data_IF_919329464835
#
_entry.id   IF_919329464835
#
_cell.length_a   1.000
_cell.length_b   1.000
_cell.length_c   1.000
_cell.angle_alpha   90.00
_cell.angle_beta   90.00
_cell.angle_gamma   90.00
#
_symmetry.space_group_name_H-M   'P 1'
#
loop_
_entity.id
_entity.type
_entity.pdbx_description
1 polymer ?
#
# COMPACT_ATOMS: atom_id res chain seq x y z
N UNK A 1 5.22 -1.09 13.47
CA UNK A 1 3.72 -0.75 13.02
C UNK A 1 3.74 0.89 13.14
N UNK A 2 2.43 1.03 11.82
CA UNK A 2 2.44 2.57 12.49
C UNK A 2 1.12 3.02 11.86
N UNK A 3 0.45 3.59 13.06
CA UNK A 3 -1.00 3.78 13.30
C UNK A 3 -1.86 2.84 12.99
N UNK A 4 -3.00 2.48 12.61
CA UNK A 4 -3.45 1.71 12.24
C UNK A 4 -5.10 1.94 12.82
N UNK A 5 -6.06 1.17 13.08
CA UNK A 5 -7.53 1.70 13.17
C UNK A 5 -8.03 0.21 14.24
N UNK A 6 -8.97 0.53 14.88
CA UNK A 6 -9.49 -0.14 16.01
C UNK A 6 -10.40 0.35 17.02
N UNK A 7 -10.52 -0.26 17.73
CA UNK A 7 -11.58 -0.02 19.61
C UNK A 7 -10.44 0.83 19.98
N UNK A 8 -10.93 2.15 20.79
CA UNK A 8 -10.07 2.45 21.65
C UNK A 8 -11.03 2.47 23.21
N UNK A 9 -10.69 1.56 23.59
CA UNK A 9 -11.46 1.88 25.43
C UNK A 9 -11.30 3.21 26.07
N UNK A 10 -10.39 4.07 25.66
CA UNK A 10 -9.91 5.45 26.45
C UNK A 10 -11.08 5.81 25.52
N UNK A 11 -11.15 6.16 24.66
CA UNK A 11 -12.22 6.51 23.75
C UNK A 11 -13.56 5.93 24.17
N UNK A 12 -13.61 4.78 24.52
CA UNK A 12 -15.15 4.52 23.75
C UNK A 12 -15.94 3.86 22.60
N UNK A 13 -14.53 4.21 21.76
CA UNK A 13 -14.87 4.10 20.17
C UNK A 13 -13.98 3.80 19.37
N UNK A 14 -14.28 3.36 18.40
CA UNK A 14 -13.44 2.68 16.88
C UNK A 14 -12.51 4.37 16.50
N UNK A 15 -11.26 4.08 16.56
CA UNK A 15 -10.68 5.31 15.87
C UNK A 15 -9.04 4.93 15.53
N UNK A 16 -8.36 5.44 14.08
CA UNK A 16 -7.48 5.58 13.89
C UNK A 16 -6.14 6.23 15.24
N UNK A 17 -5.07 5.47 15.30
CA UNK A 17 -4.07 5.25 16.18
C UNK A 17 -3.54 6.69 15.63
N UNK A 18 -2.37 7.37 16.60
CA UNK A 18 -1.38 8.05 16.05
C UNK A 18 -0.01 7.60 16.15
N UNK A 19 -0.01 5.95 16.93
CA UNK A 19 1.50 5.30 17.37
C UNK A 19 2.34 5.17 16.10
N UNK A 20 3.60 5.30 15.97
CA UNK A 20 4.49 4.21 15.89
C UNK A 20 5.11 3.22 16.94
N UNK A 21 5.06 2.15 16.52
CA UNK A 21 5.58 1.06 17.28
C UNK A 21 6.42 0.27 16.68
N UNK A 22 7.54 0.24 17.82
CA UNK A 22 8.94 -0.59 17.42
C UNK A 22 8.84 -1.63 18.28
N UNK A 23 9.23 -2.96 17.76
CA UNK A 23 8.54 -4.95 18.33
C UNK A 23 10.06 -5.24 17.51
N UNK A 24 10.48 -5.99 18.85
CA UNK A 24 11.51 -6.54 19.04
C UNK A 24 11.12 -8.03 18.63
N UNK A 25 10.79 -8.55 17.40
CA UNK A 25 10.10 -9.82 17.09
C UNK A 25 10.81 -10.18 17.85
N UNK A 26 11.43 -11.09 17.68
CA UNK A 26 11.94 -12.53 18.10
C UNK A 26 12.06 -12.11 19.61
N UNK A 27 12.25 -11.38 20.28
CA UNK A 27 12.37 -11.49 21.88
C UNK A 27 10.90 -11.26 22.44
N UNK A 28 9.76 -11.15 21.73
CA UNK A 28 8.39 -11.21 21.84
C UNK A 28 8.02 -12.91 21.60
N UNK A 29 8.64 -13.29 20.76
CA UNK A 29 8.43 -14.93 20.35
C UNK A 29 8.70 -15.38 21.69
N UNK A 30 10.01 -15.53 21.96
CA UNK A 30 11.22 -16.22 23.08
C UNK A 30 10.28 -15.45 24.89
N UNK A 31 9.97 -14.55 24.69
CA UNK A 31 8.93 -14.35 26.01
C UNK A 31 7.40 -15.17 25.91
N UNK A 32 7.06 -15.50 25.01
CA UNK A 32 5.33 -16.13 24.96
C UNK A 32 5.73 -17.34 24.89
N UNK A 33 6.79 -17.70 24.67
CA UNK A 33 7.48 -19.66 24.57
C UNK A 33 7.76 -19.37 26.02
N UNK A 34 8.25 -18.64 26.46
CA UNK A 34 8.74 -18.75 28.12
C UNK A 34 8.20 -18.53 29.03
N UNK A 35 6.61 -17.85 28.22
CA UNK A 35 5.66 -17.73 29.66
C UNK A 35 5.84 -16.38 30.55
N UNK A 36 6.84 -15.37 29.67
CA UNK A 36 7.38 -13.68 30.27
C UNK A 36 6.75 -13.16 30.04
N UNK A 37 6.58 -12.39 30.36
CA UNK A 37 6.03 -10.55 30.07
C UNK A 37 7.09 -10.20 28.59
N UNK A 38 6.31 -9.83 27.43
CA UNK A 38 6.81 -9.24 26.43
C UNK A 38 6.65 -7.74 26.55
N UNK A 39 5.79 -7.34 26.64
CA UNK A 39 5.62 -5.79 27.19
C UNK A 39 6.85 -4.85 27.30
N UNK A 40 8.04 -5.09 27.89
CA UNK A 40 9.30 -4.62 27.76
C UNK A 40 10.04 -4.49 25.92
N UNK A 41 9.51 -5.28 25.14
CA UNK A 41 10.18 -5.45 23.80
C UNK A 41 9.39 -4.41 22.82
N UNK A 42 8.54 -4.09 23.49
CA UNK A 42 7.88 -2.70 22.62
C UNK A 42 8.24 -1.17 23.23
N UNK A 43 8.70 -0.49 21.86
CA UNK A 43 8.48 1.07 22.20
C UNK A 43 7.62 2.05 21.50
N UNK A 44 6.92 3.19 21.82
CA UNK A 44 6.40 3.50 21.21
C UNK A 44 6.43 5.02 21.37
N UNK A 45 5.86 5.64 20.14
CA UNK A 45 5.55 7.53 20.15
C UNK A 45 4.74 7.99 19.47
N UNK A 46 4.33 9.02 20.10
CA UNK A 46 2.47 9.49 19.54
C UNK A 46 2.92 10.63 19.22
N UNK A 47 2.60 10.32 17.45
CA UNK A 47 2.66 11.73 16.72
C UNK A 47 1.49 11.74 15.71
N UNK A 48 1.11 13.19 15.57
CA UNK A 48 -0.63 13.06 14.80
C UNK A 48 -0.10 12.93 13.43
N UNK A 49 0.81 12.88 13.06
CA UNK A 49 1.34 12.47 11.27
C UNK A 49 0.96 10.91 11.02
N UNK A 50 1.13 10.22 12.01
CA UNK A 50 1.05 8.99 11.87
C UNK A 50 -0.40 8.25 12.05
N UNK A 51 -1.29 9.46 12.22
CA UNK A 51 -2.96 8.82 12.34
C UNK A 51 -3.30 8.26 10.99
N UNK A 52 -3.39 6.97 11.39
CA UNK A 52 -3.46 6.74 9.65
C UNK A 52 -3.98 5.42 9.74
N UNK A 53 -4.51 4.74 8.91
CA UNK A 53 -5.10 3.43 8.10
C UNK A 53 -5.31 3.53 6.47
N UNK A 54 -4.63 2.23 6.54
CA UNK A 54 -5.38 1.77 4.97
C UNK A 54 -3.60 2.43 3.71
N UNK A 55 -2.64 3.32 4.65
CA UNK A 55 -1.72 3.86 4.13
C UNK A 55 -0.81 2.92 3.95
N UNK A 56 0.50 2.79 3.14
CA UNK A 56 1.57 2.28 2.65
C UNK A 56 3.01 2.79 3.13
N UNK A 57 3.85 2.00 3.97
CA UNK A 57 5.10 2.47 4.32
C UNK A 57 5.98 1.53 3.35
N UNK A 58 7.02 2.53 2.78
CA UNK A 58 7.95 1.96 2.01
C UNK A 58 9.44 2.64 2.67
N UNK A 59 10.65 2.19 1.98
CA UNK A 59 11.78 2.78 2.36
C UNK A 59 12.36 3.11 0.89
N UNK A 60 13.22 4.44 0.82
CA UNK A 60 14.14 4.14 0.07
C UNK A 60 15.77 4.93 0.34
N UNK A 61 16.59 3.67 0.48
CA UNK A 61 17.56 4.36 0.86
C UNK A 61 17.55 3.95 2.59
N UNK A 62 17.57 5.38 3.53
CA UNK A 62 17.56 5.10 4.85
C UNK A 62 16.28 5.85 5.18
N UNK A 63 15.68 6.60 4.52
CA UNK A 63 14.14 7.06 4.82
C UNK A 63 13.13 6.52 4.72
N UNK A 64 12.15 6.64 4.88
CA UNK A 64 10.88 5.98 5.35
C UNK A 64 9.63 7.22 4.30
N UNK A 65 8.53 6.20 3.49
CA UNK A 65 7.88 7.19 2.80
C UNK A 65 6.33 6.42 3.39
N UNK A 66 5.89 7.42 4.12
CA UNK A 66 4.21 6.79 3.71
C UNK A 66 3.21 8.08 2.76
N UNK A 67 2.84 6.89 2.20
CA UNK A 67 1.83 6.88 1.37
C UNK A 67 0.87 7.14 1.75
N UNK A 68 -0.35 7.92 1.01
CA UNK A 68 -1.94 7.27 1.29
C UNK A 68 -2.46 7.17 2.69
N UNK A 69 -3.79 6.54 2.08
CA UNK A 69 -4.61 6.04 4.11
C UNK A 69 -5.25 7.36 4.03
N UNK A 70 -5.95 6.55 5.56
CA UNK A 70 -7.27 7.50 5.88
C UNK A 70 -7.29 7.57 7.37
N UNK A 71 -7.70 8.85 8.18
CA UNK A 71 -8.16 8.39 8.98
C UNK A 71 -9.71 7.53 9.28
N UNK A 72 -9.71 7.25 10.10
CA UNK A 72 -11.09 7.12 10.56
C UNK A 72 -11.26 7.39 12.20
N UNK A 73 -12.72 8.04 12.68
CA UNK A 73 -13.24 8.27 13.63
C UNK A 73 -14.74 7.96 13.64
N UNK A 74 -15.20 6.86 14.50
CA UNK A 74 -16.30 6.16 14.46
C UNK A 74 -16.11 4.70 13.74
N UNK A 75 -16.93 3.97 14.50
CA UNK A 75 -17.15 2.38 13.78
C UNK A 75 -17.91 2.35 12.46
N UNK A 76 -16.48 2.43 11.54
CA UNK A 76 -16.77 1.87 10.24
C UNK A 76 -17.85 0.76 9.64
N UNK A 77 -18.49 1.47 9.00
CA UNK A 77 -19.87 1.26 8.52
C UNK A 77 -20.09 1.33 7.02
N UNK A 78 -19.79 0.10 6.17
CA UNK A 78 -19.52 0.11 4.75
C UNK A 78 -20.78 0.23 4.34
N UNK A 79 -22.21 -0.61 4.92
CA UNK A 79 -23.09 -0.28 4.70
C UNK A 79 -24.13 0.61 4.96
N UNK A 80 -23.79 1.77 5.35
CA UNK A 80 -24.37 2.83 5.50
C UNK A 80 -24.93 3.00 6.79
N UNK A 81 -26.08 4.06 6.31
CA UNK A 81 -26.42 4.71 8.10
C UNK A 81 -27.40 3.68 8.94
N UNK A 82 -28.40 2.37 7.78
CA UNK A 82 -29.33 1.37 8.41
C UNK A 82 -28.56 0.65 9.40
N UNK A 83 -27.30 0.74 9.05
CA UNK A 83 -26.41 -0.85 9.85
C UNK A 83 -25.56 0.05 10.65
N UNK A 84 -25.81 0.96 11.69
CA UNK A 84 -25.28 1.34 12.33
C UNK A 84 -25.07 2.79 12.63
N UNK A 85 -24.19 3.80 13.68
CA UNK A 85 -24.11 5.04 13.50
C UNK A 85 -22.57 5.50 12.46
N UNK A 86 -22.82 6.33 11.93
CA UNK A 86 -21.56 6.92 10.64
C UNK A 86 -20.35 7.12 11.54
N UNK A 87 -19.52 7.10 10.89
CA UNK A 87 -17.86 7.38 10.44
C UNK A 87 -17.85 8.72 10.15
N UNK A 88 -16.51 9.46 10.45
CA UNK A 88 -15.79 10.30 9.77
C UNK A 88 -14.66 9.80 8.74
N UNK A 89 -14.41 9.72 7.55
CA UNK A 89 -13.39 9.27 6.91
C UNK A 89 -12.59 10.15 6.76
N UNK A 90 -11.48 10.83 6.88
CA UNK A 90 -10.17 12.39 5.91
C UNK A 90 -9.02 11.14 5.31
N UNK A 91 -9.05 11.12 4.38
CA UNK A 91 -8.17 11.36 3.51
C UNK A 91 -6.93 11.45 3.51
N UNK A 92 -5.33 11.20 3.61
CA UNK A 92 -4.19 12.02 3.94
C UNK A 92 -3.73 12.41 2.70
N UNK A 93 -4.62 12.34 1.52
CA UNK A 93 -4.01 12.80 0.34
C UNK A 93 -2.15 13.22 0.44
N UNK A 94 -1.39 12.83 1.20
CA UNK A 94 -0.14 12.59 0.84
C UNK A 94 0.69 11.72 0.54
N UNK A 95 2.32 12.19 0.61
CA UNK A 95 3.18 11.19 0.93
C UNK A 95 3.92 12.07 2.08
N UNK A 96 4.31 11.19 2.94
CA UNK A 96 5.22 11.68 4.11
C UNK A 96 6.35 11.25 4.33
N UNK A 97 7.33 12.06 4.07
CA UNK A 97 9.26 11.43 4.36
C UNK A 97 9.85 12.01 5.47
N UNK A 98 9.75 10.63 6.28
CA UNK A 98 10.76 11.08 7.55
C UNK A 98 11.98 10.23 7.89
N UNK A 99 12.45 10.20 8.38
CA UNK A 99 13.50 9.01 9.16
C UNK A 99 13.19 8.74 10.79
N UNK A 100 13.65 7.26 10.99
CA UNK A 100 13.79 7.14 12.25
C UNK A 100 15.04 6.89 13.05
N UNK A 101 15.21 7.03 14.06
CA UNK A 101 16.46 6.85 15.09
C UNK A 101 15.40 5.82 15.89
N UNK A 102 15.96 5.24 16.00
CA UNK A 102 15.93 3.87 17.32
C UNK A 102 17.60 3.46 17.70
N UNK A 103 17.83 3.81 18.60
CA UNK A 103 18.76 3.48 19.83
C UNK A 103 18.84 2.36 20.75
N UNK A 104 17.39 1.69 20.58
CA UNK A 104 17.03 0.62 21.43
C UNK A 104 16.71 0.94 22.57
N UNK A 105 16.54 1.95 23.33
CA UNK A 105 15.62 2.16 25.11
C UNK A 105 15.01 3.52 23.99
N UNK A 106 14.97 4.42 23.30
CA UNK A 106 13.86 5.71 22.79
C UNK A 106 13.29 5.39 21.17
N UNK A 107 12.59 6.39 20.72
CA UNK A 107 12.61 6.23 18.67
C UNK A 107 12.59 7.57 18.64
N UNK A 108 13.21 8.44 18.19
CA UNK A 108 13.13 9.60 17.66
C UNK A 108 13.10 9.65 15.89
N UNK A 109 11.90 10.56 15.57
CA UNK A 109 11.45 10.87 14.28
C UNK A 109 12.02 12.35 13.99
N UNK A 110 12.23 12.10 12.53
CA UNK A 110 13.03 13.78 11.72
C UNK A 110 11.82 13.89 10.96
N UNK A 111 10.80 14.38 10.83
CA UNK A 111 10.12 14.47 9.61
C UNK A 111 10.90 15.12 8.51
N UNK A 112 10.85 15.18 7.01
CA UNK A 112 11.59 15.72 6.06
C UNK A 112 10.95 16.78 5.08
N UNK A 113 10.10 16.07 4.43
CA UNK A 113 8.96 16.50 3.72
C UNK A 113 7.68 15.81 3.49
N UNK A 114 6.62 16.63 3.02
CA UNK A 114 5.23 15.98 2.91
C UNK A 114 4.57 16.28 1.82
N UNK A 115 4.40 15.88 0.19
CA UNK A 115 3.72 15.80 -0.33
C UNK A 115 2.26 15.69 -0.51
N UNK A 116 1.51 16.80 -0.87
CA UNK A 116 0.17 16.71 -1.08
C UNK A 116 -0.57 16.82 -2.33
N UNK A 117 -1.39 16.11 -2.86
CA UNK A 117 -2.24 16.02 -4.05
C UNK A 117 -3.50 15.23 -3.79
N UNK A 118 -4.48 16.27 -3.71
CA UNK A 118 -6.06 15.79 -3.41
C UNK A 118 -6.72 15.05 -4.47
N UNK A 119 -5.99 14.62 -5.75
CA UNK A 119 -6.67 14.03 -6.93
C UNK A 119 -5.69 12.80 -6.87
N UNK A 120 -4.14 12.56 -7.08
CA UNK A 120 -3.47 11.74 -7.49
C UNK A 120 -3.32 11.01 -6.29
N UNK A 121 -3.37 11.56 -5.41
CA UNK A 121 -3.06 10.87 -3.78
C UNK A 121 -4.07 10.21 -2.92
N UNK A 122 -5.22 10.75 -3.72
CA UNK A 122 -6.19 10.26 -2.95
C UNK A 122 -7.15 8.79 -3.23
N UNK A 123 -5.99 8.13 -2.40
CA UNK A 123 -6.35 6.42 -3.09
C UNK A 123 -6.41 5.66 -1.85
N UNK A 124 -7.11 4.18 -1.76
CA UNK A 124 -6.97 3.19 -0.97
C UNK A 124 -7.22 2.44 -1.20
N UNK A 125 -6.75 0.71 -0.84
CA UNK A 125 -6.62 -0.25 -1.04
C UNK A 125 -5.62 -0.52 -2.34
N UNK A 126 -4.76 0.67 -2.55
CA UNK A 126 -3.78 0.35 -3.63
C UNK A 126 -2.45 -0.65 -3.78
N UNK A 127 -1.69 -1.10 -4.50
CA UNK A 127 -0.05 -1.83 -4.37
C UNK A 127 0.56 0.06 -4.60
N UNK A 128 1.57 -0.30 -3.93
CA UNK A 128 3.30 0.55 -3.17
C UNK A 128 4.39 -0.44 -3.56
N UNK A 129 5.14 -0.61 -4.72
CA UNK A 129 6.24 -1.64 -4.71
C UNK A 129 7.22 -1.16 -4.98
N UNK A 130 8.25 -1.53 -4.18
CA UNK A 130 9.68 -0.82 -4.15
C UNK A 130 10.26 -1.36 -5.84
N UNK A 131 10.76 -0.34 -6.09
CA UNK A 131 11.15 -0.16 -7.89
C UNK A 131 12.94 0.03 -7.46
N UNK A 132 13.56 -0.13 -8.60
CA UNK A 132 14.85 0.11 -9.42
C UNK A 132 14.24 0.86 -10.48
N UNK A 133 14.71 1.90 -10.41
CA UNK A 133 14.41 3.30 -11.52
C UNK A 133 15.50 2.37 -12.45
N UNK A 134 15.37 3.72 -14.17
CA UNK A 134 15.91 3.02 -15.49
C UNK A 134 17.53 3.94 -14.99
N UNK A 135 17.95 4.75 -14.08
CA UNK A 135 19.05 5.13 -13.20
C UNK A 135 19.21 4.69 -12.32
N UNK A 136 18.88 3.58 -12.17
CA UNK A 136 19.62 2.67 -10.78
C UNK A 136 19.29 2.84 -9.34
N UNK A 137 18.68 3.48 -8.84
CA UNK A 137 18.13 4.10 -8.03
C UNK A 137 16.49 3.33 -7.21
N UNK A 138 16.77 3.31 -6.21
CA UNK A 138 15.94 2.65 -5.40
C UNK A 138 14.93 3.91 -4.68
N UNK A 139 13.06 3.59 -5.98
CA UNK A 139 12.16 4.23 -6.14
C UNK A 139 10.55 3.10 -5.64
N UNK A 140 9.82 3.65 -5.29
CA UNK A 140 8.44 3.53 -4.90
C UNK A 140 7.72 3.55 -6.07
N UNK A 141 6.73 2.67 -6.61
CA UNK A 141 5.50 3.23 -7.36
C UNK A 141 4.32 2.54 -6.95
N UNK A 142 3.61 3.30 -6.99
CA UNK A 142 2.15 3.13 -6.11
C UNK A 142 1.25 2.83 -7.22
N UNK A 143 0.84 2.24 -7.57
CA UNK A 143 0.01 1.29 -8.81
C UNK A 143 -1.14 0.96 -8.50
N UNK A 144 -2.43 1.77 -9.54
CA UNK A 144 -3.94 2.08 -9.30
C UNK A 144 -4.63 2.39 -7.63
N UNK A 145 -5.17 1.86 -7.23
CA UNK A 145 -6.59 1.96 -6.17
C UNK A 145 -7.29 1.99 -6.52
N UNK A 146 -8.59 2.73 -5.14
CA UNK A 146 -9.84 2.97 -6.12
C UNK A 146 -10.56 3.92 -5.31
N UNK A 147 -11.34 4.18 -5.62
CA UNK A 147 -12.32 5.61 -4.74
C UNK A 147 -11.91 6.97 -5.43
N UNK A 148 -11.52 7.17 -6.43
CA UNK A 148 -11.34 8.44 -6.94
C UNK A 148 -12.26 9.59 -6.32
N UNK A 149 -11.89 11.17 -6.10
CA UNK A 149 -12.31 11.86 -5.74
C UNK A 149 -13.92 12.31 -6.24
N UNK A 150 -14.13 11.76 -7.66
CA UNK A 150 -15.55 12.10 -7.88
C UNK A 150 -16.26 10.93 -8.26
N UNK A 151 -15.55 10.27 -8.54
CA UNK A 151 -16.36 8.54 -9.19
C UNK A 151 -15.30 7.54 -7.97
N UNK A 152 -16.31 6.53 -7.66
CA UNK A 152 -15.63 5.29 -7.12
C UNK A 152 -15.46 4.64 -7.92
N UNK A 153 -14.28 5.04 -8.78
CA UNK A 153 -13.58 3.35 -9.45
C UNK A 153 -12.27 3.94 -9.34
N UNK A 154 -11.74 2.75 -9.95
CA UNK A 154 -10.01 2.68 -9.65
C UNK A 154 -9.40 3.71 -10.95
N UNK A 155 -8.17 4.16 -10.32
CA UNK A 155 -6.97 4.69 -10.68
C UNK A 155 -6.54 3.97 -12.19
N UNK A 156 -6.22 4.41 -13.30
CA UNK A 156 -5.50 3.73 -14.06
C UNK A 156 -4.08 3.91 -14.56
N UNK A 157 -3.76 5.30 -13.76
CA UNK A 157 -2.69 6.17 -13.71
C UNK A 157 -1.59 5.24 -12.63
N UNK A 158 -0.62 5.47 -12.50
CA UNK A 158 0.55 5.52 -11.41
C UNK A 158 1.08 6.55 -10.97
N UNK A 159 1.93 6.49 -9.89
CA UNK A 159 2.56 7.23 -9.09
C UNK A 159 3.96 6.54 -9.08
N UNK A 160 4.73 7.52 -8.85
CA UNK A 160 6.71 6.74 -9.08
C UNK A 160 6.91 7.80 -7.96
N UNK A 161 7.74 7.58 -7.12
CA UNK A 161 8.43 8.16 -5.83
C UNK A 161 10.37 7.54 -5.79
N UNK A 162 10.33 8.63 -5.66
CA UNK A 162 11.68 8.47 -5.67
C UNK A 162 12.71 9.69 -4.19
N UNK A 163 14.21 9.48 -4.62
CA UNK A 163 14.56 10.51 -3.52
C UNK A 163 13.98 12.10 -3.44
N UNK A 164 14.01 12.39 -4.46
CA UNK A 164 13.90 13.82 -5.29
C UNK A 164 11.81 14.39 -4.85
N UNK A 165 11.46 13.35 -5.16
CA UNK A 165 10.04 13.58 -4.96
C UNK A 165 8.86 12.72 -5.83
N UNK A 166 7.93 12.82 -6.58
CA UNK A 166 7.09 11.88 -7.11
C UNK A 166 6.37 12.56 -8.56
N UNK A 167 6.30 11.47 -9.23
CA UNK A 167 5.71 11.75 -10.71
C UNK A 167 4.46 11.08 -11.06
N UNK A 168 3.37 11.78 -11.49
CA UNK A 168 2.07 11.22 -11.66
C UNK A 168 2.71 10.18 -13.59
N UNK A 169 1.99 9.41 -13.61
CA UNK A 169 2.52 9.25 -14.98
C UNK A 169 0.71 8.52 -15.51
N UNK A 170 0.86 9.49 -15.98
CA UNK A 170 -0.84 10.03 -16.72
C UNK A 170 -1.04 9.36 -18.66
N UNK A 171 0.01 8.97 -18.88
CA UNK A 171 0.27 8.13 -20.04
C UNK A 171 -0.08 6.64 -20.31
N UNK A 172 0.35 5.86 -18.83
CA UNK A 172 0.24 4.84 -18.53
C UNK A 172 -1.23 5.03 -17.72
N UNK A 173 -1.43 3.72 -18.61
CA UNK A 173 -2.93 2.92 -17.95
C UNK A 173 -3.09 1.47 -17.54
N UNK A 174 -3.03 1.36 -16.20
CA UNK A 174 -3.17 -0.20 -15.87
C UNK A 174 -4.77 -0.71 -15.97
N UNK A 175 -5.11 -1.60 -16.33
CA UNK A 175 -6.60 -2.25 -16.91
C UNK A 175 -6.73 -3.14 -15.84
N UNK A 176 -6.05 -4.17 -15.29
CA UNK A 176 -5.98 -5.04 -14.39
C UNK A 176 -5.45 -4.92 -12.97
N UNK A 177 -5.84 -5.67 -11.69
CA UNK A 177 -5.57 -5.63 -10.56
C UNK A 177 -5.45 -4.29 -10.02
N UNK A 178 -6.80 -3.71 -9.93
CA UNK A 178 -6.74 -2.08 -9.48
C UNK A 178 -6.84 -2.10 -7.83
N UNK A 179 -6.83 -3.74 -7.26
CA UNK A 179 -7.30 -3.74 -6.16
C UNK A 179 -6.31 -4.22 -5.25
N UNK A 180 -5.80 -3.60 -4.04
CA UNK A 180 -4.50 -4.56 -3.64
C UNK A 180 -4.49 -5.55 -3.36
N UNK A 181 -3.50 -6.40 -3.90
CA UNK A 181 -3.47 -8.00 -4.05
C UNK A 181 -2.04 -8.62 -4.12
N UNK A 182 -1.58 -9.89 -4.07
CA UNK A 182 -0.23 -10.27 -4.23
C UNK A 182 0.22 -9.68 -5.03
N UNK A 183 1.54 -9.45 -4.92
CA UNK A 183 2.24 -8.66 -6.07
C UNK A 183 3.82 -9.35 -5.52
N UNK A 184 4.93 -9.65 -7.09
CA UNK A 184 6.13 -10.12 -7.08
C UNK A 184 6.66 -9.22 -7.73
N UNK A 185 7.59 -8.17 -7.15
CA UNK A 185 8.72 -7.48 -7.74
C UNK A 185 9.88 -7.70 -7.98
N UNK A 186 10.37 -7.85 -9.53
CA UNK A 186 11.66 -8.04 -9.85
C UNK A 186 11.90 -7.20 -10.42
N UNK A 187 13.21 -7.19 -10.70
CA UNK A 187 14.41 -6.50 -11.75
C UNK A 187 15.33 -6.95 -12.40
N UNK A 188 15.37 -6.95 -13.64
CA UNK A 188 15.67 -7.65 -14.77
C UNK A 188 17.36 -6.35 -15.07
N UNK A 189 18.60 -6.80 -14.13
CA UNK A 189 20.03 -5.92 -14.56
C UNK A 189 20.14 -6.05 -15.90
N UNK A 190 20.17 -7.28 -16.78
CA UNK A 190 20.40 -7.42 -18.49
C UNK A 190 20.27 -6.04 -18.71
N UNK A 191 18.59 -6.25 -18.63
CA UNK A 191 17.70 -5.52 -19.34
C UNK A 191 17.56 -4.04 -18.83
N UNK A 192 18.10 -3.44 -17.88
CA UNK A 192 17.41 -2.40 -16.88
C UNK A 192 15.89 -2.61 -16.87
N UNK A 193 15.33 -3.90 -16.17
CA UNK A 193 13.66 -3.38 -16.41
C UNK A 193 13.64 -3.54 -15.20
N UNK A 194 11.55 -3.48 -14.60
CA UNK A 194 11.25 -3.80 -13.31
C UNK A 194 9.91 -4.14 -14.05
N UNK A 195 9.79 -5.38 -13.15
CA UNK A 195 8.51 -6.24 -13.43
C UNK A 195 7.87 -6.02 -12.11
N UNK A 196 6.88 -5.86 -12.37
CA UNK A 196 5.94 -6.27 -11.24
C UNK A 196 4.93 -6.90 -11.02
N UNK A 197 4.36 -8.28 -10.87
CA UNK A 197 3.26 -9.28 -11.23
C UNK A 197 2.44 -9.14 -10.31
N UNK A 198 1.41 -8.65 -10.81
CA UNK A 198 -0.23 -8.84 -9.89
C UNK A 198 -0.88 -10.12 -10.03
N UNK A 199 -1.18 -11.01 -8.65
CA UNK A 199 -1.86 -12.08 -9.11
C UNK A 199 -3.39 -11.61 -8.45
N UNK A 200 -4.69 -11.43 -9.22
CA UNK A 200 -5.69 -11.53 -9.07
C UNK A 200 -6.34 -10.54 -8.03
N UNK A 201 -7.22 -10.57 -7.36
CA UNK A 201 -7.47 -9.25 -6.76
C UNK A 201 -8.74 -8.73 -7.77
N UNK A 202 -9.40 -7.34 -7.31
CA UNK A 202 -10.23 -6.49 -8.09
C UNK A 202 -10.41 -5.69 -9.59
N UNK A 203 -10.77 -5.95 -10.37
CA UNK A 203 -10.92 -4.82 -11.60
C UNK A 203 -11.07 -4.08 -12.34
N UNK A 204 -11.23 -3.02 -12.87
CA UNK A 204 -12.33 -2.45 -13.66
C UNK A 204 -12.61 -3.09 -14.75
N UNK A 205 -11.10 -3.67 -15.29
CA UNK A 205 -11.44 -4.74 -16.33
C UNK A 205 -10.85 -5.76 -16.73
N UNK A 206 -11.46 -6.59 -17.18
CA UNK A 206 -11.09 -8.15 -17.71
C UNK A 206 -11.36 -8.15 -18.98
N UNK A 207 -10.35 -9.95 -19.37
CA UNK A 207 -10.55 -10.06 -20.48
C UNK A 207 -11.56 -11.43 -20.84
N UNK A 208 -12.61 -11.24 -21.59
CA UNK A 208 -13.72 -11.85 -21.93
C UNK A 208 -13.39 -12.63 -23.62
N UNK A 209 -12.81 -13.93 -23.57
CA UNK A 209 -12.48 -14.50 -24.62
C UNK A 209 -11.74 -13.61 -25.31
N UNK A 210 -10.69 -13.18 -24.99
CA UNK A 210 -9.89 -11.95 -25.84
C UNK A 210 -10.10 -10.87 -26.42
N UNK A 211 -11.67 -10.37 -25.67
CA UNK A 211 -12.19 -9.06 -25.46
C UNK A 211 -11.88 -8.34 -24.50
N UNK A 212 -11.57 -7.04 -24.22
CA UNK A 212 -11.36 -6.50 -23.01
C UNK A 212 -12.69 -5.88 -23.06
N UNK A 213 -13.25 -6.23 -21.70
CA UNK A 213 -14.18 -5.51 -20.83
C UNK A 213 -14.25 -4.61 -20.02
N UNK A 214 -15.15 -3.79 -20.23
CA UNK A 214 -14.72 -2.72 -18.87
C UNK A 214 -16.19 -2.74 -17.98
N UNK A 215 -15.97 -3.63 -16.36
CA UNK A 215 -17.08 -3.16 -15.46
C UNK A 215 -16.91 -2.43 -14.30
N UNK A 216 -17.93 -1.22 -14.65
CA UNK A 216 -17.83 -0.18 -13.49
C UNK A 216 -18.15 -1.18 -12.19
N UNK A 217 -18.69 -1.88 -11.73
CA UNK A 217 -19.18 -3.10 -10.62
C UNK A 217 -17.66 -3.02 -10.03
N UNK A 218 -16.67 -3.16 -10.72
CA UNK A 218 -15.06 -3.57 -10.59
C UNK A 218 -15.06 -4.99 -9.57
N UNK A 219 -15.46 -5.91 -10.54
CA UNK A 219 -15.76 -7.43 -9.70
C UNK A 219 -14.36 -8.01 -9.16
N UNK A 220 -14.03 -9.28 -8.59
CA UNK A 220 -13.10 -9.84 -8.28
C UNK A 220 -12.54 -10.56 -9.65
N UNK A 221 -11.29 -10.96 -9.88
CA UNK A 221 -10.63 -11.38 -11.30
C UNK A 221 -9.80 -12.47 -10.75
N UNK A 222 -9.62 -12.86 -11.69
CA UNK A 222 -8.53 -14.20 -11.85
C UNK A 222 -7.10 -13.94 -12.11
N UNK A 223 -7.53 -12.89 -12.93
CA UNK A 223 -6.02 -12.00 -14.07
C UNK A 223 -4.66 -12.20 -13.55
N UNK A 224 -3.92 -12.89 -14.04
CA UNK A 224 -2.41 -12.71 -13.44
C UNK A 224 -2.15 -11.39 -14.37
N UNK A 225 -1.55 -10.55 -13.97
CA UNK A 225 -1.03 -9.18 -15.10
C UNK A 225 0.27 -8.85 -14.61
N UNK A 226 0.83 -8.08 -15.27
CA UNK A 226 2.82 -7.71 -15.04
C UNK A 226 2.87 -6.05 -16.17
N UNK A 227 3.38 -5.60 -15.07
CA UNK A 227 3.39 -3.92 -15.45
C UNK A 227 5.17 -4.12 -15.71
N UNK A 228 5.66 -3.86 -16.29
CA UNK A 228 7.13 -3.55 -16.74
C UNK A 228 7.31 -2.08 -17.08
N UNK A 229 8.27 -1.65 -16.27
CA UNK A 229 8.96 -0.33 -16.42
C UNK A 229 10.47 -0.63 -16.86
N UNK A 230 10.38 -0.75 -18.32
CA UNK A 230 11.48 -0.42 -19.54
C UNK A 230 12.78 0.49 -18.99
N UNK A 231 14.02 0.12 -19.65
CA UNK A 231 15.18 0.60 -19.76
C UNK A 231 15.05 2.18 -19.51
N UNK A 232 13.90 3.00 -20.09
CA UNK A 232 13.52 4.36 -20.90
C UNK A 232 12.96 4.73 -19.65
N UNK A 233 12.39 4.43 -19.11
CA UNK A 233 11.09 4.44 -17.69
C UNK A 233 9.75 4.16 -18.16
N UNK A 234 9.48 3.82 -19.51
CA UNK A 234 7.99 3.62 -19.96
C UNK A 234 7.58 2.76 -19.21
N UNK A 235 6.44 2.79 -18.84
CA UNK A 235 5.32 1.16 -18.49
C UNK A 235 4.33 0.77 -18.68
N UNK A 236 4.18 -0.42 -19.38
CA UNK A 236 3.60 -1.03 -20.61
C UNK A 236 2.59 -2.19 -19.33
N UNK A 237 1.38 -2.04 -19.63
CA UNK A 237 0.59 -3.58 -18.90
C UNK A 237 0.63 -5.12 -19.63
N UNK A 238 0.56 -6.05 -19.38
CA UNK A 238 0.72 -7.43 -20.02
C UNK A 238 -0.31 -8.33 -19.31
N UNK A 239 -1.14 -8.67 -19.79
CA UNK A 239 -1.92 -10.07 -19.12
C UNK A 239 -1.32 -10.90 -19.24
N UNK A 240 -0.82 -12.34 -18.06
CA UNK A 240 0.25 -12.93 -18.22
C UNK A 240 -1.47 -14.77 -19.10
N UNK A 241 -0.74 -15.34 -19.80
CA UNK A 241 -1.40 -16.75 -20.27
C UNK A 241 -1.90 -17.62 -19.18
N UNK A 242 -1.72 -17.38 -17.76
CA UNK A 242 -2.09 -18.08 -16.97
C UNK A 242 -2.73 -17.30 -15.65
N UNK A 243 -3.83 -17.75 -15.47
CA UNK A 243 -4.79 -17.04 -14.06
C UNK A 243 -4.40 -17.52 -13.07
N UNK A 244 -5.45 -16.95 -11.84
CA UNK A 244 -5.22 -17.77 -10.96
C UNK A 244 -6.19 -18.59 -10.86
N UNK A 245 -6.22 -19.95 -9.85
CA UNK A 245 -6.86 -21.06 -10.48
C UNK A 245 -9.03 -21.03 -9.64
N UNK A 246 -8.76 -19.79 -8.44
CA UNK A 246 -10.34 -19.45 -8.14
C UNK A 246 -10.23 -18.00 -7.86
N UNK A 247 -10.92 -17.09 -7.68
CA UNK A 247 -11.32 -16.10 -7.50
C UNK A 247 -10.58 -15.49 -5.75
N UNK A 248 -8.82 -15.38 -5.88
CA UNK A 248 -8.07 -15.39 -5.19
C UNK A 248 -7.38 -14.06 -4.92
N UNK A 249 -6.31 -13.05 -4.10
CA UNK A 249 -5.67 -12.07 -4.13
C UNK A 249 -5.93 -11.16 -3.69
N UNK A 250 -7.25 -10.69 -3.36
CA UNK A 250 -7.70 -9.37 -2.95
C UNK A 250 -7.24 -9.78 -1.85
N UNK A 251 -6.37 -8.69 -0.78
CA UNK A 251 -5.87 -9.01 0.54
C UNK A 251 -4.60 -9.32 0.46
N UNK A 252 -4.58 -10.58 -0.20
CA UNK A 252 -3.05 -11.11 -0.40
C UNK A 252 -1.67 -10.41 -0.38
N UNK A 253 -1.17 -11.15 -0.07
CA UNK A 253 0.79 -10.94 0.21
C UNK A 253 1.46 -11.49 -0.51
N UNK A 254 2.55 -11.41 -1.57
CA UNK A 254 3.73 -12.35 -1.71
C UNK A 254 4.48 -12.88 -0.74
N UNK A 255 4.23 -14.36 -0.26
CA UNK A 255 6.11 -14.30 0.61
C UNK A 255 6.80 -15.62 0.07
N UNK A 256 7.60 -14.84 -0.71
CA UNK A 256 8.84 -16.35 -1.07
C UNK A 256 9.24 -16.81 0.33
N UNK A 257 9.26 -18.40 -0.19
CA UNK A 257 9.75 -19.34 0.44
C UNK A 257 11.43 -19.47 -0.06
N UNK A 258 12.16 -19.25 0.87
CA UNK A 258 13.56 -19.17 1.14
C UNK A 258 14.23 -20.92 0.90
N UNK A 259 13.10 -21.77 1.54
CA UNK A 259 13.54 -23.06 1.98
C UNK A 259 13.61 -23.95 0.81
N UNK A 260 12.97 -23.65 -0.53
CA UNK A 260 12.75 -24.15 -1.71
C UNK A 260 14.25 -24.18 -2.81
#
# INVERSE_FOLDING_TARGET
CLGGYGYSPTKGDHTTYSNLTAIKVSAVIDAIISNNSFLPYFRQITDTKFQVTGGRLKKINSEYYLMGGQKFIGRYNPMGPNHGPGFVQEYTNSIRKFSILDNGSSITIKHITSYADSINLHRRDYNAEPQILPNGEEGITMFSGVFQPIVDLPYLNSVTIDSQGYTIDNSFQQYYNHYHCAVLPMYSASNNEMHNIFFGGIAQYYDDLGVLVQDNNVPFVKTIARVTRDASGTLAEYKLPVEMPILLGAGAVFILNRNI
#
